data_IF_914862776787
#
_entry.id   IF_914862776787
#
_cell.length_a   1.000
_cell.length_b   1.000
_cell.length_c   1.000
_cell.angle_alpha   90.00
_cell.angle_beta   90.00
_cell.angle_gamma   90.00
#
_symmetry.space_group_name_H-M   'P 1'
#
loop_
_entity.id
_entity.type
_entity.pdbx_description
1 polymer ?
#
# COMPACT_ATOMS: atom_id res chain seq x y z
N UNK A 1 61.01 -36.18 12.90
CA UNK A 1 60.62 -35.68 11.84
C UNK A 1 59.75 -36.94 11.20
N UNK A 2 58.02 -35.96 10.98
CA UNK A 2 56.89 -36.63 10.42
C UNK A 2 55.70 -36.82 11.59
N UNK A 3 55.19 -35.75 12.17
CA UNK A 3 53.88 -36.10 12.95
C UNK A 3 53.22 -34.81 13.01
N UNK A 4 53.49 -33.26 12.82
CA UNK A 4 53.52 -32.40 13.16
C UNK A 4 53.02 -31.17 12.14
N UNK A 5 52.50 -31.84 11.00
CA UNK A 5 52.10 -30.88 9.86
C UNK A 5 50.43 -31.26 9.30
N UNK A 6 49.55 -31.98 10.00
CA UNK A 6 48.21 -32.01 9.83
C UNK A 6 47.21 -31.78 10.30
N UNK A 7 47.90 -30.98 11.48
CA UNK A 7 46.42 -30.27 12.40
C UNK A 7 46.38 -28.90 11.98
N UNK A 8 47.34 -27.94 11.15
CA UNK A 8 46.59 -26.89 10.85
C UNK A 8 46.07 -26.58 9.57
N UNK A 9 45.79 -27.59 8.80
CA UNK A 9 45.14 -27.06 7.38
C UNK A 9 43.63 -27.32 7.19
N UNK A 10 43.15 -27.95 9.11
CA UNK A 10 41.50 -28.27 9.18
C UNK A 10 41.05 -26.87 9.93
N UNK A 11 41.13 -26.03 9.96
CA UNK A 11 41.06 -24.43 10.57
C UNK A 11 41.12 -23.35 9.46
N UNK A 12 40.85 -24.15 8.28
CA UNK A 12 40.98 -22.84 6.83
C UNK A 12 39.35 -22.66 6.48
N UNK A 13 38.70 -23.84 6.78
CA UNK A 13 37.62 -24.28 6.33
C UNK A 13 36.29 -24.03 7.23
N UNK A 14 36.89 -23.02 8.07
CA UNK A 14 35.95 -22.36 8.54
C UNK A 14 34.94 -21.91 7.52
N UNK A 15 33.85 -22.08 6.75
CA UNK A 15 33.41 -21.61 6.08
C UNK A 15 32.38 -21.00 6.75
N UNK A 16 32.65 -19.46 6.78
CA UNK A 16 32.04 -18.20 6.52
C UNK A 16 30.37 -18.73 5.91
N UNK A 17 29.49 -19.58 6.90
CA UNK A 17 28.47 -19.66 6.52
C UNK A 17 28.33 -18.17 7.03
N UNK A 18 28.28 -17.35 5.69
CA UNK A 18 26.84 -16.04 6.16
C UNK A 18 25.73 -16.44 5.29
N UNK A 19 25.22 -16.84 6.56
CA UNK A 19 23.50 -17.10 6.76
C UNK A 19 23.16 -15.42 6.21
N UNK A 20 22.58 -15.55 5.42
CA UNK A 20 22.55 -14.68 4.92
C UNK A 20 21.35 -13.92 6.02
N UNK A 21 21.59 -12.66 6.80
CA UNK A 21 20.31 -12.76 7.30
C UNK A 21 19.17 -12.37 6.78
N UNK A 22 18.33 -12.92 6.62
CA UNK A 22 17.35 -12.88 5.90
C UNK A 22 16.68 -11.89 6.30
N UNK A 23 16.36 -10.54 5.44
CA UNK A 23 15.81 -8.95 5.98
C UNK A 23 14.34 -9.40 5.93
N UNK A 24 13.71 -9.35 7.58
CA UNK A 24 12.40 -10.04 7.97
C UNK A 24 11.70 -8.52 7.45
N UNK A 25 10.95 -8.49 6.71
CA UNK A 25 9.79 -7.08 6.43
C UNK A 25 8.61 -7.93 7.40
N UNK A 26 7.85 -6.99 8.36
CA UNK A 26 7.03 -7.09 8.93
C UNK A 26 5.96 -6.64 8.22
N UNK A 27 4.96 -7.32 7.28
CA UNK A 27 3.99 -6.59 6.71
C UNK A 27 2.33 -6.18 7.63
N UNK A 28 2.49 -4.30 7.36
CA UNK A 28 1.63 -4.29 8.12
C UNK A 28 0.06 -5.09 8.04
N UNK A 29 -1.01 -5.30 8.85
CA UNK A 29 -1.73 -6.01 8.46
C UNK A 29 -3.04 -4.99 7.51
N UNK A 30 -3.62 -6.26 6.54
CA UNK A 30 -4.62 -5.58 5.64
C UNK A 30 -3.63 -5.40 4.50
N UNK A 31 -2.47 -5.55 4.09
CA UNK A 31 -1.31 -5.21 3.07
C UNK A 31 -1.43 -6.53 2.48
N UNK A 32 -1.84 -6.52 1.21
CA UNK A 32 -1.61 -7.38 0.05
C UNK A 32 -0.38 -7.72 -0.50
N UNK A 33 0.57 -8.56 0.14
CA UNK A 33 2.30 -8.45 -0.30
C UNK A 33 2.51 -9.58 -0.84
N UNK A 34 2.97 -8.99 -2.22
CA UNK A 34 3.18 -10.42 -3.33
C UNK A 34 5.06 -10.40 -2.92
N UNK A 35 5.55 -11.38 -2.58
CA UNK A 35 7.30 -11.30 -2.26
C UNK A 35 7.66 -12.03 -3.90
N UNK A 36 8.97 -11.85 -4.36
CA UNK A 36 9.42 -12.19 -5.63
C UNK A 36 10.40 -13.50 -5.11
N UNK A 37 10.81 -13.78 -5.98
CA UNK A 37 12.39 -14.63 -5.61
C UNK A 37 13.29 -13.79 -4.75
N UNK A 38 14.10 -14.50 -3.77
CA UNK A 38 14.73 -13.85 -3.45
C UNK A 38 16.03 -13.36 -4.53
N UNK A 39 16.13 -13.84 -4.91
CA UNK A 39 17.03 -13.79 -6.44
C UNK A 39 16.89 -12.82 -6.96
N UNK A 40 15.52 -12.17 -7.64
CA UNK A 40 14.87 -10.86 -7.87
C UNK A 40 14.99 -10.13 -7.01
N UNK A 41 15.14 -10.02 -5.95
CA UNK A 41 15.49 -8.70 -4.80
C UNK A 41 17.19 -8.25 -4.54
N UNK A 42 17.67 -9.46 -4.55
CA UNK A 42 19.58 -8.93 -4.32
C UNK A 42 19.55 -8.49 -6.32
N UNK A 43 18.84 -9.13 -7.06
CA UNK A 43 19.40 -8.22 -8.99
C UNK A 43 18.85 -7.02 -8.36
N UNK A 44 17.57 -7.28 -8.17
CA UNK A 44 17.05 -5.39 -8.02
C UNK A 44 18.17 -4.47 -7.36
N UNK A 45 18.51 -4.98 -6.22
CA UNK A 45 19.28 -4.33 -5.26
C UNK A 45 20.92 -3.73 -5.85
N UNK A 46 21.49 -4.79 -6.53
CA UNK A 46 22.30 -4.46 -7.38
C UNK A 46 22.70 -3.46 -8.40
N UNK A 47 21.67 -3.85 -9.18
CA UNK A 47 21.28 -2.54 -10.35
C UNK A 47 20.86 -1.28 -10.25
N UNK A 48 20.28 -0.88 -9.17
CA UNK A 48 20.02 0.08 -8.19
C UNK A 48 21.45 1.21 -7.78
N UNK A 49 21.96 -0.31 -7.35
CA UNK A 49 23.24 0.50 -7.04
C UNK A 49 24.18 0.88 -7.72
N UNK A 50 24.33 0.00 -8.95
CA UNK A 50 24.89 0.52 -9.96
C UNK A 50 24.85 1.39 -10.86
N UNK A 51 23.12 1.91 -11.33
CA UNK A 51 22.42 2.51 -12.03
C UNK A 51 22.79 4.30 -10.89
N UNK A 52 22.98 4.35 -9.65
CA UNK A 52 23.48 5.16 -8.70
C UNK A 52 24.49 5.87 -8.66
N UNK A 53 25.41 4.53 -8.93
CA UNK A 53 26.72 5.14 -8.71
C UNK A 53 27.60 5.40 -10.39
N UNK A 54 26.91 5.01 -11.32
CA UNK A 54 27.36 5.13 -12.54
C UNK A 54 26.59 6.31 -13.53
N UNK A 55 27.05 7.26 -13.14
CA UNK A 55 26.34 8.37 -14.26
C UNK A 55 26.01 8.32 -15.61
N UNK A 56 26.53 7.28 -16.38
CA UNK A 56 26.26 6.73 -17.64
C UNK A 56 25.30 5.82 -17.69
N UNK A 57 24.39 5.35 -16.50
CA UNK A 57 23.48 4.17 -16.53
C UNK A 57 22.22 4.28 -16.75
N UNK A 58 21.62 4.21 -17.07
CA UNK A 58 20.03 4.09 -16.94
C UNK A 58 18.83 2.78 -17.52
N UNK A 59 19.60 1.19 -16.57
CA UNK A 59 19.20 0.33 -17.22
C UNK A 59 17.56 -0.17 -16.22
N UNK A 60 17.40 0.94 -15.55
CA UNK A 60 15.77 1.39 -15.06
C UNK A 60 14.95 1.96 -15.19
N UNK A 61 15.62 3.19 -16.33
CA UNK A 61 14.96 3.86 -16.95
C UNK A 61 13.83 3.09 -18.13
N UNK A 62 12.05 3.72 -17.88
CA UNK A 62 11.12 3.09 -18.73
C UNK A 62 10.67 4.17 -19.26
N UNK A 63 9.34 4.62 -20.18
CA UNK A 63 8.21 5.28 -20.35
C UNK A 63 7.57 5.77 -19.29
N UNK A 64 6.84 4.38 -18.12
CA UNK A 64 6.32 5.57 -17.37
C UNK A 64 6.53 4.90 -15.95
N UNK A 65 7.71 5.71 -15.57
CA UNK A 65 7.74 6.16 -14.18
C UNK A 65 7.00 7.17 -13.70
N UNK A 66 6.28 6.58 -12.16
CA UNK A 66 5.65 7.62 -11.66
C UNK A 66 6.52 8.29 -10.51
N UNK A 67 6.46 9.36 -10.44
CA UNK A 67 7.19 10.50 -9.05
C UNK A 67 5.78 10.59 -7.59
N UNK A 68 5.47 9.77 -7.02
CA UNK A 68 5.03 9.61 -5.77
C UNK A 68 5.29 11.50 -5.43
N UNK A 69 3.88 11.54 -4.13
CA UNK A 69 3.34 13.06 -3.80
C UNK A 69 4.68 13.23 -2.72
N UNK A 70 5.19 12.77 -1.82
CA UNK A 70 5.96 13.32 -1.23
C UNK A 70 7.46 13.58 -1.83
N UNK A 71 7.94 13.04 -2.46
CA UNK A 71 8.70 13.58 -3.39
C UNK A 71 8.75 14.44 -4.88
N UNK A 72 7.32 14.67 -4.83
CA UNK A 72 7.32 15.72 -5.98
C UNK A 72 7.17 16.97 -5.33
N UNK A 73 6.68 17.22 -4.42
CA UNK A 73 6.76 17.86 -3.38
C UNK A 73 7.83 18.89 -3.78
N UNK A 74 9.23 18.10 -3.51
CA UNK A 74 10.71 18.92 -3.57
C UNK A 74 10.87 18.39 -5.27
N UNK A 75 10.82 17.89 -5.72
CA UNK A 75 11.31 17.78 -7.17
C UNK A 75 10.45 18.58 -8.39
N UNK A 76 9.05 19.06 -7.87
CA UNK A 76 8.60 20.10 -8.71
C UNK A 76 9.71 21.20 -8.78
N UNK A 77 10.75 21.70 -7.92
CA UNK A 77 11.29 23.11 -7.72
C UNK A 77 12.46 22.73 -8.26
N UNK A 78 12.31 21.47 -9.02
CA UNK A 78 14.13 21.55 -10.11
C UNK A 78 13.85 21.91 -11.51
N UNK A 79 14.59 22.93 -12.39
CA UNK A 79 14.10 23.42 -13.15
C UNK A 79 14.34 22.60 -14.43
N UNK A 80 15.43 21.00 -14.29
CA UNK A 80 15.26 20.07 -15.53
C UNK A 80 13.85 19.39 -15.19
N UNK A 81 13.31 19.10 -14.16
CA UNK A 81 12.30 18.09 -13.83
C UNK A 81 10.78 19.07 -14.14
N UNK A 82 10.78 20.27 -14.46
CA UNK A 82 9.97 21.28 -15.11
C UNK A 82 10.16 21.51 -16.74
N UNK A 83 10.78 20.79 -17.31
CA UNK A 83 11.01 20.68 -18.71
C UNK A 83 10.24 18.92 -19.10
N UNK A 84 9.85 18.29 -18.28
CA UNK A 84 9.07 16.78 -18.42
C UNK A 84 7.74 17.56 -18.82
N UNK A 85 7.46 16.95 -20.10
CA UNK A 85 5.65 16.83 -20.76
C UNK A 85 5.12 16.17 -20.15
N UNK A 86 5.50 15.07 -19.58
CA UNK A 86 4.68 14.09 -19.02
C UNK A 86 3.71 14.11 -17.66
N UNK A 87 2.71 13.50 -17.70
CA UNK A 87 1.15 14.07 -16.81
C UNK A 87 1.39 13.92 -15.56
N UNK A 88 0.57 15.62 -15.52
CA UNK A 88 0.23 15.03 -13.92
C UNK A 88 -0.77 14.00 -13.13
N UNK A 89 -0.56 13.50 -12.16
CA UNK A 89 -0.94 12.11 -11.30
C UNK A 89 -1.71 13.16 -10.44
N UNK A 90 -2.91 12.78 -9.84
CA UNK A 90 -3.57 12.78 -8.64
C UNK A 90 -3.67 11.76 -7.87
N UNK A 91 -3.35 11.61 -6.75
CA UNK A 91 -3.88 10.61 -5.75
C UNK A 91 -4.85 10.76 -4.62
N UNK A 92 -5.79 10.36 -4.67
CA UNK A 92 -6.87 10.32 -3.66
C UNK A 92 -6.54 9.61 -2.84
N UNK A 93 -5.96 10.29 -1.68
CA UNK A 93 -5.69 9.89 -0.21
C UNK A 93 -6.85 10.60 1.08
N UNK A 94 -8.16 9.67 1.25
CA UNK A 94 -9.51 9.99 1.81
C UNK A 94 -10.15 11.24 1.16
N UNK A 95 -9.69 12.09 1.79
CA UNK A 95 -10.52 13.46 1.41
C UNK A 95 -9.66 14.05 0.73
N UNK A 96 -7.90 14.26 0.76
CA UNK A 96 -7.11 14.37 0.14
C UNK A 96 -6.28 14.45 -1.89
N UNK A 97 -6.50 15.56 -2.40
CA UNK A 97 -5.73 15.80 -3.25
C UNK A 97 -4.30 15.57 -3.32
N UNK A 98 -3.53 14.54 -3.35
CA UNK A 98 -2.07 14.98 -3.33
C UNK A 98 -1.44 14.57 -4.81
N UNK A 99 -0.76 15.53 -5.56
CA UNK A 99 -0.22 15.95 -6.75
C UNK A 99 1.72 15.11 -7.09
N UNK A 100 1.19 14.45 -8.10
CA UNK A 100 2.40 13.78 -8.20
C UNK A 100 3.12 14.20 -9.75
N UNK A 101 3.65 13.27 -10.63
CA UNK A 101 4.14 13.71 -12.16
C UNK A 101 4.27 11.76 -12.31
N UNK A 102 3.76 11.38 -14.07
CA UNK A 102 4.32 10.32 -14.86
C UNK A 102 5.36 11.07 -15.51
N UNK A 103 6.14 10.35 -15.83
CA UNK A 103 6.95 10.50 -17.25
C UNK A 103 6.63 10.05 -18.16
N UNK A 104 6.53 10.36 -19.94
CA UNK A 104 6.15 9.36 -20.90
C UNK A 104 7.03 8.98 -21.63
N UNK A 105 7.85 9.58 -21.97
CA UNK A 105 9.16 8.89 -22.34
C UNK A 105 10.42 8.30 -21.56
N UNK A 106 11.59 7.74 -21.93
CA UNK A 106 12.59 7.31 -22.07
C UNK A 106 13.42 8.34 -21.51
N UNK A 107 13.36 9.27 -21.91
CA UNK A 107 13.70 10.55 -21.60
C UNK A 107 14.07 11.66 -20.26
N UNK A 108 12.36 11.70 -19.80
CA UNK A 108 12.26 12.54 -18.96
C UNK A 108 12.52 10.89 -17.86
N UNK A 109 12.19 10.22 -17.66
CA UNK A 109 12.85 9.24 -16.43
C UNK A 109 13.99 9.33 -16.49
N UNK A 110 15.25 9.74 -17.33
CA UNK A 110 16.24 9.42 -17.27
C UNK A 110 16.36 10.98 -16.61
N UNK A 111 15.99 12.40 -17.15
CA UNK A 111 15.88 13.62 -16.19
C UNK A 111 15.37 13.28 -14.39
N UNK A 112 14.71 12.49 -14.46
CA UNK A 112 14.02 12.05 -13.13
C UNK A 112 15.13 11.24 -12.60
N UNK A 113 15.66 10.22 -12.90
CA UNK A 113 16.82 9.80 -12.51
C UNK A 113 17.81 10.64 -12.08
N UNK A 114 18.55 11.44 -13.32
CA UNK A 114 19.63 11.80 -12.60
C UNK A 114 19.62 13.14 -11.42
N UNK A 115 18.60 13.93 -11.63
CA UNK A 115 17.78 14.60 -10.29
C UNK A 115 17.88 13.83 -9.30
N UNK A 116 17.46 12.72 -9.19
CA UNK A 116 17.64 11.82 -7.99
C UNK A 116 19.05 11.38 -7.44
N UNK A 117 19.74 10.50 -8.60
CA UNK A 117 20.84 10.23 -8.51
C UNK A 117 22.01 11.57 -8.05
N UNK A 118 21.44 13.22 -8.37
CA UNK A 118 22.30 13.63 -7.80
C UNK A 118 21.64 14.29 -6.25
N UNK A 119 20.59 13.83 -5.89
CA UNK A 119 20.64 14.14 -4.44
C UNK A 119 21.11 12.55 -3.47
N UNK A 120 21.52 11.65 -4.30
CA UNK A 120 22.33 10.46 -3.42
C UNK A 120 23.44 10.48 -3.64
N UNK A 121 24.02 11.45 -3.37
CA UNK A 121 25.73 11.71 -3.07
C UNK A 121 26.48 11.37 -1.94
N UNK A 122 26.01 10.97 -0.90
CA UNK A 122 26.37 10.34 0.74
C UNK A 122 26.44 8.73 0.29
N UNK A 123 27.07 8.13 1.34
CA UNK A 123 26.52 6.84 2.00
C UNK A 123 25.12 6.46 1.64
N UNK A 124 24.88 5.39 1.10
CA UNK A 124 23.45 5.42 1.05
C UNK A 124 23.47 3.28 1.58
N UNK A 125 22.17 2.99 1.53
CA UNK A 125 21.69 1.77 1.82
C UNK A 125 20.67 1.48 1.18
N UNK A 126 20.61 0.17 0.59
CA UNK A 126 19.50 -0.27 -0.10
C UNK A 126 19.35 -1.38 0.89
N UNK A 127 17.82 -1.75 1.49
CA UNK A 127 17.08 -2.21 2.27
C UNK A 127 15.52 -2.79 1.82
N UNK A 128 14.95 -3.39 2.15
CA UNK A 128 13.46 -4.27 1.96
C UNK A 128 13.50 -2.85 3.07
N UNK A 129 11.50 -2.17 2.54
CA UNK A 129 11.10 -1.37 3.41
C UNK A 129 10.75 -1.65 5.23
N UNK A 130 10.46 -0.94 5.92
CA UNK A 130 10.10 -1.03 7.02
C UNK A 130 8.62 -0.91 7.35
N UNK A 131 7.72 -1.29 8.26
CA UNK A 131 6.42 -1.51 8.29
C UNK A 131 5.65 -0.13 7.97
N UNK A 132 6.28 1.29 9.01
CA UNK A 132 5.90 2.47 8.70
C UNK A 132 6.07 2.66 7.10
N UNK A 133 6.87 2.49 6.32
CA UNK A 133 7.10 2.50 4.87
C UNK A 133 6.22 2.19 4.01
N UNK A 134 6.17 0.56 4.23
CA UNK A 134 4.96 -0.31 3.66
C UNK A 134 3.78 0.75 3.84
N UNK A 135 3.01 1.45 5.09
CA UNK A 135 2.20 1.24 5.09
C UNK A 135 1.70 2.92 4.85
N UNK A 136 2.75 3.89 4.50
CA UNK A 136 2.87 4.78 3.86
C UNK A 136 2.66 4.59 2.49
N UNK A 137 3.44 3.33 1.56
CA UNK A 137 3.64 3.32 0.14
C UNK A 137 1.88 2.82 -0.05
N UNK A 138 1.26 2.04 0.91
CA UNK A 138 -0.16 1.43 0.54
C UNK A 138 -1.13 2.15 0.82
N UNK A 139 -0.87 3.59 1.16
CA UNK A 139 -1.99 4.33 1.64
C UNK A 139 -1.93 5.33 0.39
N UNK A 140 -0.84 5.26 -0.72
CA UNK A 140 -0.72 6.25 -1.69
C UNK A 140 -1.14 5.36 -2.61
N UNK A 141 -1.40 4.20 -3.15
CA UNK A 141 -1.29 3.09 -4.23
C UNK A 141 -2.48 2.83 -4.02
N UNK A 142 -2.54 2.48 -5.61
CA UNK A 142 -4.29 1.71 -5.88
C UNK A 142 -4.24 0.23 -6.44
N UNK A 143 -3.50 -0.51 -5.73
CA UNK A 143 -2.84 -1.70 -6.38
C UNK A 143 -2.17 -2.33 -5.01
N UNK A 144 -1.77 -3.86 -5.21
CA UNK A 144 -1.07 -4.27 -4.42
C UNK A 144 0.26 -4.14 -4.49
N UNK A 145 0.53 -4.12 -3.21
CA UNK A 145 2.20 -4.47 -2.99
C UNK A 145 2.99 -5.68 -3.65
N UNK A 146 3.94 -5.39 -5.18
CA UNK A 146 4.68 -6.31 -5.40
C UNK A 146 5.91 -6.26 -5.44
N UNK A 147 6.95 -6.97 -4.95
CA UNK A 147 8.63 -6.79 -4.57
C UNK A 147 8.88 -7.11 -6.27
N UNK A 148 10.30 -6.30 -6.66
CA UNK A 148 10.92 -5.49 -5.52
C UNK A 148 10.74 -4.33 -5.28
N UNK A 149 10.23 -4.12 -3.87
CA UNK A 149 9.93 -3.04 -3.37
C UNK A 149 10.85 -2.43 -2.70
N UNK A 150 12.04 -1.68 -2.65
CA UNK A 150 13.32 -1.12 -2.28
C UNK A 150 13.36 0.01 -1.71
N UNK A 151 13.98 0.56 -0.40
CA UNK A 151 14.25 1.61 -0.01
C UNK A 151 15.85 2.19 -0.30
N UNK A 152 16.04 3.37 -0.88
CA UNK A 152 17.58 3.71 -0.64
C UNK A 152 17.38 4.94 0.65
N UNK A 153 18.39 4.19 1.63
CA UNK A 153 18.06 5.35 2.64
C UNK A 153 19.09 5.75 2.54
N UNK A 154 19.19 6.93 3.25
CA UNK A 154 20.73 8.08 3.18
C UNK A 154 20.13 9.11 4.62
N UNK A 155 21.58 9.63 5.00
CA UNK A 155 21.03 10.45 5.98
C UNK A 155 19.96 11.17 6.20
N UNK A 156 19.68 11.75 5.44
CA UNK A 156 18.79 12.70 4.85
C UNK A 156 17.39 12.26 4.40
N UNK A 157 16.92 11.86 3.47
CA UNK A 157 15.93 10.97 2.81
C UNK A 157 16.20 9.47 2.82
N UNK A 158 14.55 8.78 3.04
CA UNK A 158 14.56 7.51 2.07
C UNK A 158 13.33 7.44 1.41
N UNK A 159 14.53 6.67 0.22
CA UNK A 159 13.53 6.81 -0.94
C UNK A 159 12.96 5.41 -1.31
N UNK A 160 11.37 5.79 -1.57
CA UNK A 160 10.87 4.28 -2.34
C UNK A 160 11.01 4.15 -3.69
N UNK A 161 11.54 2.90 -3.59
CA UNK A 161 11.61 2.31 -5.65
C UNK A 161 10.50 1.08 -5.41
N UNK A 162 9.95 1.08 -6.57
CA UNK A 162 9.33 0.05 -6.79
C UNK A 162 9.33 -0.85 -8.00
N UNK A 163 9.45 -1.47 -8.54
CA UNK A 163 10.14 -2.18 -9.97
C UNK A 163 9.54 -3.29 -10.36
N UNK A 164 8.94 -2.99 -11.45
CA UNK A 164 8.69 -4.04 -12.04
C UNK A 164 9.51 -5.54 -12.39
N UNK A 165 8.63 -6.58 -11.57
CA UNK A 165 9.27 -7.90 -11.34
C UNK A 165 10.21 -8.68 -12.59
N UNK A 166 9.14 -8.29 -13.91
CA UNK A 166 9.67 -9.25 -15.00
C UNK A 166 10.78 -8.45 -15.86
N UNK A 167 10.75 -6.94 -15.85
CA UNK A 167 11.70 -6.07 -16.48
C UNK A 167 12.85 -5.77 -15.64
N UNK A 168 12.62 -5.35 -14.19
CA UNK A 168 13.77 -4.88 -13.25
C UNK A 168 12.99 -2.94 -13.45
N UNK A 169 12.48 -2.59 -14.03
CA UNK A 169 11.76 -1.60 -14.66
C UNK A 169 11.27 -0.72 -13.58
N UNK A 170 12.09 0.69 -13.18
CA UNK A 170 11.24 1.77 -12.55
C UNK A 170 10.47 1.92 -12.29
N UNK A 171 8.84 1.67 -12.04
CA UNK A 171 7.54 2.32 -12.24
C UNK A 171 7.26 3.16 -11.32
N UNK A 172 7.75 3.03 -10.12
CA UNK A 172 7.67 4.05 -8.91
C UNK A 172 9.14 4.36 -7.91
N UNK A 173 8.63 5.86 -7.89
CA UNK A 173 10.01 6.61 -6.95
C UNK A 173 9.15 7.64 -6.30
N UNK A 174 9.35 7.77 -4.87
CA UNK A 174 8.78 8.37 -3.98
C UNK A 174 10.05 8.68 -2.74
N UNK A 175 9.48 9.38 -1.79
CA UNK A 175 10.20 9.83 -0.56
C UNK A 175 8.97 9.68 0.34
N UNK A 176 10.08 8.65 1.65
CA UNK A 176 9.47 8.52 3.03
C UNK A 176 8.94 9.96 3.37
N UNK A 177 7.90 10.07 4.13
CA UNK A 177 7.47 11.40 5.01
C UNK A 177 8.38 10.99 6.02
N UNK A 178 8.83 12.37 6.61
CA UNK A 178 10.10 12.49 7.50
C UNK A 178 9.69 12.56 8.65
N UNK A 179 9.80 11.68 9.44
CA UNK A 179 9.46 11.73 10.78
C UNK A 179 9.60 12.61 11.76
N UNK A 180 10.77 13.06 11.60
CA UNK A 180 11.43 14.53 12.40
C UNK A 180 10.54 15.92 12.53
N UNK A 181 9.62 15.75 11.23
CA UNK A 181 9.47 17.25 11.23
C UNK A 181 8.00 16.75 10.88
N UNK A 182 6.96 17.00 12.24
CA UNK A 182 5.74 17.26 12.36
C UNK A 182 4.81 16.91 11.19
N UNK A 183 4.47 15.98 10.86
CA UNK A 183 4.01 15.45 9.39
C UNK A 183 2.72 16.10 10.13
N UNK A 184 2.09 17.46 9.58
CA UNK A 184 0.50 18.09 9.62
C UNK A 184 -0.35 17.13 9.42
N UNK A 185 -1.08 16.13 10.06
CA UNK A 185 -2.12 15.24 9.61
C UNK A 185 -3.20 16.71 9.95
N UNK A 186 -3.95 17.00 8.58
CA UNK A 186 -5.27 17.84 8.28
C UNK A 186 -6.26 16.74 8.63
N UNK A 187 -7.19 17.15 9.33
CA UNK A 187 -8.57 16.08 9.40
C UNK A 187 -9.59 17.80 9.41
N UNK A 188 -10.19 17.23 8.59
CA UNK A 188 -11.60 18.40 8.58
C UNK A 188 -10.96 19.68 8.15
N UNK A 189 -10.43 19.75 7.86
CA UNK A 189 -9.29 21.41 7.17
C UNK A 189 -8.06 21.85 8.25
N UNK A 190 -7.98 21.55 10.05
CA UNK A 190 -7.85 21.89 10.84
C UNK A 190 -6.30 21.04 11.22
N UNK A 191 -5.30 21.28 11.59
CA UNK A 191 -3.76 21.00 11.89
C UNK A 191 -3.89 20.08 13.30
N UNK A 192 -3.69 18.95 13.01
CA UNK A 192 -3.93 18.27 14.03
C UNK A 192 -2.57 17.60 14.87
N UNK A 193 -2.52 18.54 15.80
CA UNK A 193 -0.54 18.07 16.85
C UNK A 193 -0.58 16.60 17.64
N UNK A 194 -1.60 16.08 18.27
CA UNK A 194 -1.73 14.77 18.58
C UNK A 194 -3.15 14.22 17.82
N UNK A 195 -2.81 12.61 18.00
CA UNK A 195 -3.58 11.69 17.22
C UNK A 195 -4.62 11.36 18.15
N UNK A 196 -5.72 12.06 18.66
CA UNK A 196 -6.63 11.74 19.79
C UNK A 196 -7.11 10.33 18.93
N UNK A 197 -6.78 8.70 19.99
CA UNK A 197 -7.00 7.83 19.23
C UNK A 197 -8.27 7.51 18.39
N UNK A 198 -8.89 8.51 18.24
CA UNK A 198 -10.53 8.35 18.02
C UNK A 198 -11.03 7.55 19.55
N UNK A 199 -12.65 7.74 19.56
CA UNK A 199 -12.79 6.95 20.48
C UNK A 199 -13.31 5.46 19.67
N UNK A 200 -13.22 4.39 20.52
CA UNK A 200 -13.64 3.38 20.00
C UNK A 200 -15.08 3.38 19.71
N UNK A 201 -15.33 3.07 18.52
CA UNK A 201 -16.62 2.84 18.57
C UNK A 201 -16.88 1.62 17.61
N UNK A 202 -18.44 1.76 17.44
CA UNK A 202 -19.35 0.58 16.80
C UNK A 202 -19.86 1.15 15.42
N UNK A 203 -18.83 1.19 14.26
CA UNK A 203 -20.26 1.86 12.89
C UNK A 203 -19.72 1.41 11.88
N UNK A 204 -20.10 1.79 10.71
CA UNK A 204 -19.47 1.71 9.06
C UNK A 204 -18.11 2.54 9.69
N UNK A 205 -17.05 1.99 9.13
CA UNK A 205 -15.73 2.12 8.80
C UNK A 205 -15.46 2.46 7.21
N UNK A 206 -15.80 2.15 5.98
CA UNK A 206 -16.13 2.61 4.91
C UNK A 206 -16.96 1.67 3.99
N UNK A 207 -17.42 1.84 2.68
CA UNK A 207 -18.11 1.64 1.69
C UNK A 207 -17.12 2.11 0.14
N UNK A 208 -16.64 0.93 -0.20
CA UNK A 208 -16.11 0.95 -2.06
C UNK A 208 -17.09 -0.28 -2.37
N UNK A 209 -17.31 0.99 -3.80
CA UNK A 209 -18.09 0.27 -5.20
C UNK A 209 -16.64 -0.21 -5.75
N UNK A 210 -16.74 -1.22 -6.29
CA UNK A 210 -16.22 -1.90 -7.17
C UNK A 210 -16.08 -2.07 -8.66
N UNK A 211 -17.22 -0.88 -9.21
CA UNK A 211 -17.66 -0.64 -10.58
C UNK A 211 -17.46 0.60 -10.53
N UNK A 212 -17.50 0.93 -12.23
CA UNK A 212 -17.62 2.68 -12.50
C UNK A 212 -19.02 3.15 -12.07
N UNK A 213 -18.37 4.63 -12.18
CA UNK A 213 -19.73 5.19 -12.08
C UNK A 213 -20.92 4.95 -13.19
N UNK A 214 -20.29 4.62 -14.39
CA UNK A 214 -21.05 4.81 -15.49
C UNK A 214 -22.07 3.24 -15.75
N UNK A 215 -21.41 2.37 -15.02
CA UNK A 215 -21.80 0.66 -14.69
C UNK A 215 -22.94 0.64 -13.50
N UNK A 216 -22.71 1.63 -12.84
CA UNK A 216 -23.46 1.90 -11.41
C UNK A 216 -24.74 2.30 -12.01
N UNK A 217 -24.66 3.58 -12.52
CA UNK A 217 -25.78 4.03 -13.18
C UNK A 217 -26.84 3.18 -14.22
N UNK A 218 -26.06 2.31 -15.54
CA UNK A 218 -26.66 1.85 -15.80
C UNK A 218 -27.12 0.14 -15.47
N UNK A 219 -27.11 0.19 -13.77
CA UNK A 219 -26.99 -1.49 -13.40
C UNK A 219 -28.11 -1.24 -12.05
N UNK A 220 -27.89 -0.43 -11.46
CA UNK A 220 -28.32 -0.11 -10.19
C UNK A 220 -29.09 1.08 -9.69
N UNK A 221 -30.00 1.71 -8.85
CA UNK A 221 -30.03 2.58 -8.83
C UNK A 221 -29.18 2.99 -7.10
N UNK A 222 -29.31 4.57 -6.81
CA UNK A 222 -28.54 5.05 -5.44
C UNK A 222 -29.53 5.22 -4.52
N UNK A 223 -30.58 4.72 -4.62
CA UNK A 223 -31.67 4.53 -3.57
C UNK A 223 -31.80 2.99 -3.10
N UNK A 224 -31.45 1.82 -4.01
CA UNK A 224 -31.13 0.60 -3.68
C UNK A 224 -30.05 0.17 -3.48
N UNK A 225 -28.83 1.16 -3.70
CA UNK A 225 -27.41 0.83 -2.77
C UNK A 225 -27.51 1.44 -1.45
N UNK A 226 -28.50 2.55 -0.97
CA UNK A 226 -28.67 3.17 0.41
C UNK A 226 -29.39 2.58 1.27
N UNK A 227 -30.85 1.46 0.82
CA UNK A 227 -31.46 0.94 1.30
C UNK A 227 -30.29 -0.20 2.07
N UNK A 228 -29.60 -0.80 1.14
CA UNK A 228 -29.02 -2.18 1.28
C UNK A 228 -27.93 -1.81 2.66
N UNK A 229 -27.49 -0.48 2.35
CA UNK A 229 -26.22 -0.15 3.42
C UNK A 229 -26.90 0.27 4.78
N UNK A 230 -27.61 0.41 4.54
CA UNK A 230 -28.81 1.18 5.91
C UNK A 230 -29.09 0.05 6.52
N UNK A 231 -30.12 -1.23 5.46
CA UNK A 231 -30.52 -2.31 6.43
C UNK A 231 -29.46 -3.07 7.17
N UNK A 232 -28.20 -3.56 6.58
CA UNK A 232 -27.14 -4.00 7.04
C UNK A 232 -26.72 -3.45 7.90
N UNK A 233 -26.57 -1.88 8.07
CA UNK A 233 -26.14 -1.06 9.02
C UNK A 233 -26.93 -1.45 10.28
N UNK A 234 -28.49 -1.34 10.67
CA UNK A 234 -29.07 -1.89 11.35
C UNK A 234 -28.63 -2.92 11.84
N UNK A 235 -28.89 -3.98 11.07
CA UNK A 235 -28.19 -5.01 11.77
C UNK A 235 -27.16 -5.31 12.58
N UNK A 236 -26.31 -4.56 12.20
CA UNK A 236 -24.96 -4.22 12.67
C UNK A 236 -24.74 -3.63 13.64
N UNK A 237 -25.53 -2.64 14.16
CA UNK A 237 -25.57 -1.86 15.02
C UNK A 237 -26.16 -2.74 16.16
N UNK A 238 -27.58 -3.07 15.77
CA UNK A 238 -28.14 -4.19 17.06
C UNK A 238 -27.77 -5.11 17.39
N UNK A 239 -26.70 -6.33 16.71
CA UNK A 239 -26.17 -6.99 17.31
C UNK A 239 -24.46 -6.24 18.10
N UNK A 240 -23.88 -5.78 17.30
CA UNK A 240 -23.02 -5.37 18.04
C UNK A 240 -22.15 -3.93 18.40
N UNK A 241 -23.22 -3.11 18.64
CA UNK A 241 -23.51 -1.47 19.25
C UNK A 241 -22.92 -1.63 21.03
N UNK A 242 -23.36 -2.92 21.62
CA UNK A 242 -22.87 -3.04 23.08
C UNK A 242 -22.01 -4.44 23.14
N UNK A 243 -21.07 -4.98 21.75
CA UNK A 243 -20.01 -5.53 21.82
C UNK A 243 -19.16 -4.98 22.87
N UNK A 244 -18.32 -6.47 23.71
CA UNK A 244 -17.30 -5.95 24.82
C UNK A 244 -16.00 -6.42 23.55
N UNK A 245 -16.10 -7.08 22.57
CA UNK A 245 -15.14 -7.20 22.02
C UNK A 245 -15.05 -6.33 20.69
N UNK A 246 -13.41 -6.51 19.81
CA UNK A 246 -13.17 -5.66 19.33
C UNK A 246 -13.00 -6.64 18.34
N UNK A 247 -13.21 -5.57 16.63
CA UNK A 247 -12.78 -6.10 15.53
C UNK A 247 -13.35 -5.52 14.29
N UNK A 248 -13.56 -6.33 13.26
CA UNK A 248 -13.98 -6.24 11.86
C UNK A 248 -14.96 -6.78 11.58
N UNK A 249 -15.76 -6.58 10.00
CA UNK A 249 -16.59 -7.32 9.55
C UNK A 249 -16.22 -6.58 8.26
N UNK A 250 -15.85 -7.42 7.08
CA UNK A 250 -16.30 -6.75 5.89
C UNK A 250 -17.70 -7.63 5.36
N UNK A 251 -18.55 -6.91 4.81
CA UNK A 251 -19.62 -7.53 4.24
C UNK A 251 -19.71 -7.05 2.90
N UNK A 252 -19.09 -8.44 1.46
CA UNK A 252 -19.14 -7.87 0.01
C UNK A 252 -20.40 -8.41 -0.87
N UNK A 253 -21.00 -7.70 -1.27
CA UNK A 253 -22.27 -7.81 -1.90
C UNK A 253 -21.80 -8.14 -3.40
N UNK A 254 -22.63 -9.00 -3.75
CA UNK A 254 -22.82 -9.07 -5.69
C UNK A 254 -23.98 -8.98 -6.26
N UNK A 255 -24.34 -8.01 -7.07
CA UNK A 255 -25.47 -8.15 -6.89
C UNK A 255 -25.79 -8.72 -8.01
N UNK A 256 -26.44 -9.51 -9.20
CA UNK A 256 -26.42 -10.23 -9.89
C UNK A 256 -28.09 -9.90 -10.51
N UNK A 257 -28.17 -10.19 -11.44
CA UNK A 257 -29.20 -10.47 -12.92
C UNK A 257 -30.30 -11.47 -11.91
N UNK A 258 -29.70 -12.46 -11.78
CA UNK A 258 -30.67 -13.82 -11.27
C UNK A 258 -30.63 -13.89 -9.92
N UNK A 259 -29.27 -14.27 -9.32
CA UNK A 259 -29.36 -14.51 -7.93
C UNK A 259 -28.07 -14.15 -7.23
N UNK A 260 -27.77 -12.89 -6.49
CA UNK A 260 -27.06 -12.62 -5.55
C UNK A 260 -25.78 -13.19 -4.85
N UNK A 261 -25.04 -12.91 -4.87
CA UNK A 261 -24.13 -13.29 -3.95
C UNK A 261 -23.44 -12.55 -2.43
N UNK A 262 -23.63 -12.85 -1.09
CA UNK A 262 -23.06 -11.96 -0.48
C UNK A 262 -21.99 -13.16 0.42
N UNK A 263 -20.64 -12.29 0.79
CA UNK A 263 -19.60 -12.74 1.52
C UNK A 263 -19.48 -12.05 2.78
N UNK A 264 -18.95 -12.73 3.62
CA UNK A 264 -18.42 -12.21 4.79
C UNK A 264 -17.03 -12.59 4.76
N UNK A 265 -16.26 -11.42 5.87
CA UNK A 265 -14.86 -11.51 6.50
C UNK A 265 -14.88 -10.89 7.50
N UNK A 266 -14.18 -11.76 8.75
CA UNK A 266 -14.08 -11.27 10.06
C UNK A 266 -12.30 -11.16 10.19
N UNK A 267 -11.97 -9.77 10.93
CA UNK A 267 -10.78 -9.55 10.95
C UNK A 267 -10.62 -9.23 12.82
N UNK A 268 -10.07 -9.82 13.76
CA UNK A 268 -9.53 -9.44 14.99
C UNK A 268 -10.75 -10.87 15.81
N UNK A 269 -10.24 -10.30 17.37
CA UNK A 269 -11.51 -11.35 17.87
C UNK A 269 -12.69 -10.95 17.82
N UNK A 270 -13.96 -10.83 16.70
CA UNK A 270 -15.33 -10.72 16.73
C UNK A 270 -15.78 -12.07 17.19
N UNK A 271 -17.19 -11.47 17.97
CA UNK A 271 -17.99 -12.84 18.74
C UNK A 271 -18.56 -13.70 17.61
N UNK A 272 -18.06 -14.52 17.69
CA UNK A 272 -18.55 -15.84 16.51
C UNK A 272 -20.11 -15.97 16.66
N UNK A 273 -20.45 -15.64 17.89
CA UNK A 273 -22.05 -16.86 17.83
C UNK A 273 -22.93 -15.18 17.24
N UNK A 274 -22.58 -13.73 17.49
CA UNK A 274 -22.97 -12.37 17.19
C UNK A 274 -22.56 -12.56 15.33
N UNK A 275 -21.46 -12.55 14.93
CA UNK A 275 -21.16 -13.24 13.40
C UNK A 275 -21.82 -13.93 12.75
N UNK A 276 -22.38 -15.29 13.28
CA UNK A 276 -23.41 -15.76 12.56
C UNK A 276 -25.07 -15.78 12.54
N UNK A 277 -25.23 -14.89 13.55
CA UNK A 277 -26.42 -14.31 13.69
C UNK A 277 -26.53 -12.78 12.31
N UNK A 278 -25.11 -12.22 12.30
CA UNK A 278 -25.33 -10.73 11.68
C UNK A 278 -25.16 -11.64 10.01
N UNK A 279 -24.87 -12.61 10.14
CA UNK A 279 -24.64 -13.32 8.49
C UNK A 279 -26.01 -13.86 7.74
N UNK A 280 -26.95 -14.23 9.07
CA UNK A 280 -27.99 -15.09 8.64
C UNK A 280 -29.05 -13.67 7.99
N UNK A 281 -29.08 -12.77 9.41
CA UNK A 281 -30.13 -11.32 8.87
C UNK A 281 -29.74 -10.56 7.73
N UNK A 282 -28.41 -11.08 7.67
CA UNK A 282 -28.19 -9.80 6.12
C UNK A 282 -28.36 -10.76 4.91
N UNK A 283 -28.04 -12.51 5.04
CA UNK A 283 -28.41 -12.98 3.82
C UNK A 283 -30.17 -13.56 4.26
N UNK A 284 -30.75 -12.77 4.89
CA UNK A 284 -32.38 -12.93 4.91
C UNK A 284 -33.06 -11.20 3.90
N UNK A 285 -31.73 -10.33 4.04
CA UNK A 285 -32.12 -9.27 3.42
C UNK A 285 -33.27 -9.19 1.82
N UNK A 286 -33.98 -8.75 1.39
CA UNK A 286 -34.44 -8.45 -0.08
C UNK A 286 -33.69 -7.94 -0.90
N UNK A 287 -32.37 -8.07 -1.28
CA UNK A 287 -31.80 -7.44 -2.11
C UNK A 287 -32.20 -7.27 -3.36
N UNK A 288 -32.08 -6.22 -4.08
CA UNK A 288 -32.65 -5.89 -5.25
C UNK A 288 -31.03 -6.46 -6.27
N UNK A 289 -32.02 -6.65 -7.66
CA UNK A 289 -31.04 -7.01 -8.93
C UNK A 289 -30.59 -6.28 -9.16
N UNK A 290 -29.78 -6.45 -9.73
CA UNK A 290 -29.04 -5.75 -11.26
C UNK A 290 -29.83 -5.79 -12.64
N UNK A 291 -29.46 -4.48 -13.02
CA UNK A 291 -30.77 -4.87 -14.46
C UNK A 291 -30.01 -5.29 -15.63
N UNK A 292 -28.61 -5.12 -15.74
CA UNK A 292 -28.40 -5.98 -16.70
C UNK A 292 -26.78 -6.68 -15.95
N UNK A 293 -25.75 -6.02 -15.50
CA UNK A 293 -24.33 -6.60 -15.58
C UNK A 293 -24.32 -6.76 -13.89
N UNK A 294 -23.55 -7.77 -13.05
CA UNK A 294 -22.96 -7.98 -12.04
C UNK A 294 -22.36 -6.38 -10.99
N UNK A 295 -23.22 -5.64 -10.35
CA UNK A 295 -22.41 -4.77 -9.18
C UNK A 295 -21.69 -5.59 -8.26
N UNK A 296 -20.68 -4.64 -7.67
CA UNK A 296 -20.31 -4.95 -6.54
C UNK A 296 -20.04 -4.21 -5.69
N UNK A 297 -19.90 -4.24 -4.03
CA UNK A 297 -20.14 -3.45 -3.29
C UNK A 297 -19.50 -3.61 -2.11
N UNK A 298 -18.34 -3.34 -1.29
CA UNK A 298 -18.07 -3.64 0.17
C UNK A 298 -18.72 -2.49 1.39
N UNK A 299 -19.04 -3.04 2.07
CA UNK A 299 -18.96 -1.91 3.75
C UNK A 299 -17.86 -2.73 4.51
N UNK A 300 -16.83 -2.56 5.27
CA UNK A 300 -16.11 -2.35 6.36
C UNK A 300 -16.97 -1.99 7.57
N UNK A 301 -17.37 -2.57 8.36
CA UNK A 301 -17.37 -2.42 9.87
C UNK A 301 -16.50 -2.50 10.93
N UNK A 302 -16.79 -1.79 11.78
CA UNK A 302 -15.64 -1.92 13.06
C UNK A 302 -16.49 -2.18 14.22
N UNK A 303 -15.96 -2.75 15.48
CA UNK A 303 -16.62 -3.13 16.62
C UNK A 303 -15.58 -2.72 18.10
N UNK A 304 -15.79 -1.65 18.42
CA UNK A 304 -15.78 -1.33 19.24
C UNK A 304 -13.63 -1.11 19.33
N UNK A 305 -14.03 -0.33 17.93
CA UNK A 305 -12.34 -0.32 17.35
C UNK A 305 -12.28 1.14 17.03
N UNK A 306 -11.25 1.24 17.04
CA UNK A 306 -10.89 2.67 16.51
C UNK A 306 -10.97 3.12 14.74
N UNK A 307 -11.24 3.90 13.94
CA UNK A 307 -10.89 3.93 12.86
C UNK A 307 -9.49 3.21 12.36
N UNK A 308 -9.48 2.48 11.24
CA UNK A 308 -8.20 2.42 11.15
C UNK A 308 -7.42 3.79 10.32
N UNK A 309 -6.87 4.49 11.15
CA UNK A 309 -5.87 5.05 11.40
C UNK A 309 -4.67 3.95 11.64
N UNK A 310 -3.90 3.20 10.42
CA UNK A 310 -2.59 3.56 10.32
C UNK A 310 -1.87 3.07 11.41
N UNK A 311 -2.13 1.54 12.47
CA UNK A 311 -1.39 1.28 13.33
C UNK A 311 -1.12 -0.37 13.26
N UNK A 312 0.02 -0.65 12.87
CA UNK A 312 0.88 -1.72 13.55
C UNK A 312 2.27 -1.44 13.12
#
# INVERSE_FOLDING_TARGET
>A
MKSIKLVILLLSLSFSCYSQKKETIKIPEGIVYKYSNPKIVEKAKLLIQENLINNSKYDLADTNLIIGPILWRRFKEYEKINTIEGGNVEFHVDNLVLKGKISKSIEDSKIIWDVFRDEIKSDFKIRKATEFELTYYWTVISFDIEEPLLIVETKEHNYILNLDPKGLKLFWLDEVPNNNKNFVQYRNGEEVKDIPKGEKETAIESITLLNTDEELRENTSVEDLTEIINETKKIFEDLFMNSDKSGKIMVHFELKKDTNEVNFAVKDDVDLILMKEFENRVLSLKLPKSKKESIQFKILFKINSFNETNEN
#
